data_IF_885715182428
#
_entry.id   IF_885715182428
#
_cell.length_a   1.000
_cell.length_b   1.000
_cell.length_c   1.000
_cell.angle_alpha   90.00
_cell.angle_beta   90.00
_cell.angle_gamma   90.00
#
_symmetry.space_group_name_H-M   'P 1'
#
loop_
_entity.id
_entity.type
_entity.pdbx_description
1 polymer ?
#
# COMPACT_ATOMS: atom_id res chain seq x y z
N UNK A 1 25.14 29.49 2.85
CA UNK A 1 24.51 28.67 3.79
C UNK A 1 23.41 29.34 3.85
N UNK A 2 22.05 28.85 3.19
CA UNK A 2 20.92 29.04 2.40
C UNK A 2 19.72 28.10 3.28
N UNK A 3 19.55 28.84 4.35
CA UNK A 3 18.31 27.93 5.11
C UNK A 3 16.91 28.11 4.35
N UNK A 4 16.59 27.56 4.04
CA UNK A 4 14.99 28.03 3.25
C UNK A 4 14.43 27.21 4.41
N UNK A 5 13.59 28.35 4.63
CA UNK A 5 12.31 28.31 5.53
C UNK A 5 11.37 27.44 5.22
N UNK A 6 10.80 26.31 5.30
CA UNK A 6 9.76 25.67 5.83
C UNK A 6 8.40 26.84 5.50
N UNK A 7 7.56 26.91 4.47
CA UNK A 7 6.53 27.24 4.42
C UNK A 7 5.56 27.31 5.48
N UNK A 8 5.19 27.78 6.65
CA UNK A 8 3.97 27.34 7.24
C UNK A 8 2.31 27.28 6.56
N UNK A 9 1.99 26.35 6.35
CA UNK A 9 1.14 25.72 5.47
C UNK A 9 -0.26 26.37 5.66
N UNK A 10 -0.76 27.10 4.57
CA UNK A 10 -2.15 27.86 4.22
C UNK A 10 -2.81 26.83 3.99
N UNK A 11 -4.24 26.67 3.98
CA UNK A 11 -5.27 25.63 4.79
C UNK A 11 -5.22 25.23 2.95
N UNK A 12 -4.97 23.76 3.50
CA UNK A 12 -4.73 23.07 2.26
C UNK A 12 -6.11 23.01 1.66
N UNK A 13 -6.20 23.21 0.19
CA UNK A 13 -7.35 23.05 -0.37
C UNK A 13 -7.18 21.73 -1.39
N UNK A 14 -6.40 20.84 -0.80
CA UNK A 14 -6.08 19.56 -1.70
C UNK A 14 -5.77 18.24 -0.12
N UNK A 15 -6.69 17.43 -0.53
CA UNK A 15 -5.89 15.83 0.14
C UNK A 15 -4.76 15.48 -0.20
N UNK A 16 -3.50 16.00 0.37
CA UNK A 16 -2.34 15.35 -0.51
C UNK A 16 -1.45 14.16 0.60
N UNK A 17 -0.53 13.47 -0.16
CA UNK A 17 -0.17 12.55 0.70
C UNK A 17 0.83 12.61 1.09
N UNK A 18 1.12 12.50 2.73
CA UNK A 18 2.45 12.55 3.36
C UNK A 18 3.75 12.38 2.53
N UNK A 19 3.87 11.32 1.56
CA UNK A 19 4.89 11.15 0.44
C UNK A 19 4.54 10.30 -0.48
N UNK A 20 5.60 10.27 -1.48
CA UNK A 20 5.41 9.78 -2.54
C UNK A 20 6.71 8.50 -3.19
N UNK A 21 6.31 7.70 -3.16
CA UNK A 21 7.27 7.06 -3.25
C UNK A 21 7.17 5.91 -2.99
N UNK A 22 7.92 4.43 -2.70
CA UNK A 22 7.68 3.13 -2.02
C UNK A 22 8.23 3.15 -0.58
N UNK A 23 7.49 1.80 -0.01
CA UNK A 23 8.12 1.43 1.22
C UNK A 23 8.19 -0.10 0.91
N UNK A 24 9.33 -0.32 1.03
CA UNK A 24 10.14 -1.52 0.68
C UNK A 24 10.25 -2.40 2.11
N UNK A 25 10.79 -1.50 3.45
CA UNK A 25 11.30 -2.29 4.69
C UNK A 25 10.35 -1.63 5.48
N UNK A 26 10.77 -2.09 7.00
CA UNK A 26 10.51 -1.23 8.02
C UNK A 26 11.50 -0.05 8.51
N UNK A 27 12.50 -0.06 7.96
CA UNK A 27 13.50 1.32 8.07
C UNK A 27 12.72 2.29 7.41
N UNK A 28 12.40 2.15 5.97
CA UNK A 28 11.69 3.33 5.40
C UNK A 28 10.67 3.90 6.41
N UNK A 29 10.06 3.10 6.73
CA UNK A 29 8.61 3.54 7.65
C UNK A 29 8.77 4.34 9.01
N UNK A 30 10.38 3.83 9.33
CA UNK A 30 10.96 4.26 10.62
C UNK A 30 11.38 5.91 10.13
N UNK A 31 11.91 6.06 9.16
CA UNK A 31 12.62 7.42 8.55
C UNK A 31 11.22 8.61 7.95
N UNK A 32 9.89 7.59 7.55
CA UNK A 32 9.23 8.81 7.41
C UNK A 32 8.32 8.77 8.45
N UNK A 33 8.25 8.04 9.71
CA UNK A 33 7.49 8.71 10.92
C UNK A 33 8.45 9.26 11.96
N UNK A 34 9.82 8.96 11.64
CA UNK A 34 10.96 10.18 12.20
C UNK A 34 10.37 11.74 11.59
N UNK A 35 10.14 11.39 10.26
CA UNK A 35 10.30 13.02 9.57
C UNK A 35 8.87 13.45 10.00
N UNK A 36 7.65 12.89 10.34
CA UNK A 36 6.52 13.40 10.67
C UNK A 36 6.36 14.01 12.09
N UNK A 37 6.79 12.87 13.00
CA UNK A 37 7.60 13.41 14.30
C UNK A 37 8.22 14.38 14.35
N UNK A 38 9.04 14.73 13.73
CA UNK A 38 10.03 16.58 13.93
C UNK A 38 8.66 17.50 12.98
N UNK A 39 7.78 17.39 12.20
CA UNK A 39 6.61 17.70 11.82
C UNK A 39 7.78 18.79 10.29
N UNK A 40 8.52 17.36 9.76
CA UNK A 40 8.70 17.98 8.61
C UNK A 40 7.77 17.14 7.52
N UNK A 41 7.25 16.34 8.14
CA UNK A 41 5.90 15.44 6.97
C UNK A 41 4.86 16.03 7.58
N UNK A 42 3.52 16.01 6.78
CA UNK A 42 2.80 16.09 7.19
C UNK A 42 1.83 14.44 7.60
N UNK A 43 0.93 14.66 8.61
CA UNK A 43 0.15 13.02 8.58
C UNK A 43 -0.96 13.60 8.02
N UNK A 44 -2.19 12.84 7.51
CA UNK A 44 -3.38 13.35 7.31
C UNK A 44 -4.29 13.46 8.53
N UNK A 45 -4.74 15.13 8.37
CA UNK A 45 -5.96 14.89 9.50
C UNK A 45 -7.25 14.63 9.40
N UNK A 46 -7.34 13.68 7.64
CA UNK A 46 -9.16 13.08 8.03
C UNK A 46 -9.16 12.25 6.65
N UNK A 47 -10.05 11.67 6.58
CA UNK A 47 -9.82 10.73 5.17
C UNK A 47 -10.64 12.02 4.09
N UNK A 48 -10.42 10.91 3.17
CA UNK A 48 -10.69 11.40 1.84
C UNK A 48 -11.55 11.73 1.34
N UNK A 49 -12.82 12.97 0.75
CA UNK A 49 -13.95 12.96 0.26
C UNK A 49 -13.69 12.24 -1.28
N UNK A 50 -15.35 11.69 -1.22
CA UNK A 50 -15.35 10.99 -2.68
C UNK A 50 -14.72 11.56 -3.78
N UNK A 51 -14.78 12.96 -4.14
CA UNK A 51 -14.06 12.98 -4.75
C UNK A 51 -12.58 13.37 -5.07
N UNK A 52 -11.94 13.23 -3.98
CA UNK A 52 -10.17 13.16 -3.93
C UNK A 52 -10.18 11.66 -4.01
N UNK A 53 -10.88 10.70 -3.57
CA UNK A 53 -10.43 9.38 -3.74
C UNK A 53 -9.63 8.65 -4.83
N UNK A 54 -9.85 9.07 -6.11
CA UNK A 54 -9.61 8.81 -7.47
C UNK A 54 -7.67 9.58 -7.45
N UNK A 55 -7.62 10.58 -6.80
CA UNK A 55 -5.95 11.28 -6.61
C UNK A 55 -5.60 10.14 -5.15
N UNK A 56 -6.10 9.53 -4.68
CA UNK A 56 -5.38 9.32 -3.33
C UNK A 56 -4.92 7.77 -3.61
N UNK A 57 -5.69 6.96 -4.44
CA UNK A 57 -5.09 5.78 -5.41
C UNK A 57 -4.51 6.03 -6.47
N UNK A 58 -3.54 6.25 -6.59
CA UNK A 58 -2.24 6.43 -7.35
C UNK A 58 -1.16 6.04 -6.74
N UNK A 59 -0.06 5.21 -7.87
CA UNK A 59 1.52 4.58 -7.56
C UNK A 59 2.44 5.57 -6.60
N UNK A 60 2.79 5.11 -5.61
CA UNK A 60 3.83 6.05 -4.63
C UNK A 60 2.99 6.57 -4.09
N UNK A 61 1.70 6.84 -3.44
CA UNK A 61 1.01 8.00 -2.41
C UNK A 61 0.89 7.23 -0.78
N UNK A 62 1.60 7.15 -0.07
CA UNK A 62 1.62 7.07 0.90
C UNK A 62 1.03 8.36 1.97
N UNK A 63 0.14 7.56 2.77
CA UNK A 63 -0.40 8.50 4.15
C UNK A 63 -0.07 7.88 5.64
N UNK A 64 -0.05 9.03 6.21
CA UNK A 64 0.26 8.45 7.74
C UNK A 64 -1.24 8.97 8.31
N UNK A 65 -1.40 8.42 9.20
CA UNK A 65 -2.34 8.77 9.81
C UNK A 65 -2.50 8.72 11.45
N UNK A 66 -3.02 9.45 12.88
CA UNK A 66 -3.14 9.28 14.00
C UNK A 66 -4.65 9.21 14.13
N UNK A 67 -4.86 7.81 15.16
CA UNK A 67 -6.51 7.94 15.28
C UNK A 67 -7.22 9.29 16.27
N UNK A 68 -6.14 9.36 17.30
CA UNK A 68 -6.70 10.93 18.07
C UNK A 68 -6.56 12.16 17.66
N UNK A 69 -5.98 12.37 16.10
CA UNK A 69 -6.33 13.99 15.66
C UNK A 69 -6.79 13.80 14.78
N UNK A 70 -6.54 12.68 13.87
CA UNK A 70 -7.33 12.74 12.62
C UNK A 70 -9.04 12.16 12.63
N UNK A 71 -9.26 11.70 13.60
CA UNK A 71 -10.57 10.43 13.81
C UNK A 71 -10.24 9.22 13.12
N UNK A 72 -9.50 9.24 12.26
CA UNK A 72 -9.65 8.06 11.67
C UNK A 72 -9.65 6.85 12.27
N UNK A 73 -10.21 5.92 12.08
CA UNK A 73 -9.83 4.87 12.92
C UNK A 73 -10.09 3.86 11.65
N UNK A 74 -10.09 3.56 11.03
CA UNK A 74 -10.16 2.87 9.73
C UNK A 74 -10.14 3.65 8.19
N UNK A 75 -8.57 3.15 7.56
CA UNK A 75 -8.89 3.76 6.14
C UNK A 75 -9.92 3.47 5.14
N UNK A 76 -10.77 4.38 4.54
CA UNK A 76 -11.47 3.74 3.32
C UNK A 76 -11.79 4.59 2.64
N UNK A 77 -10.90 3.71 1.31
CA UNK A 77 -10.58 4.75 -0.14
C UNK A 77 -11.75 4.18 -1.18
N UNK A 78 -12.78 3.28 -0.68
CA UNK A 78 -14.16 3.26 -1.51
C UNK A 78 -13.71 2.11 -3.03
N UNK A 79 -11.93 1.23 -3.10
CA UNK A 79 -11.78 0.36 -3.73
C UNK A 79 -12.17 -1.24 -3.17
N UNK A 80 -12.26 -2.34 -4.07
CA UNK A 80 -12.83 -3.56 -3.72
C UNK A 80 -11.60 -4.21 -3.86
N UNK A 81 -10.68 -4.34 -2.02
CA UNK A 81 -9.40 -4.94 -2.07
C UNK A 81 -9.79 -6.84 -1.47
N UNK A 82 -8.45 -7.34 -2.27
CA UNK A 82 -8.60 -8.98 -1.94
C UNK A 82 -8.79 -8.79 -0.29
N UNK A 83 -8.78 -10.33 0.45
CA UNK A 83 -8.45 -10.16 1.78
C UNK A 83 -6.97 -10.49 2.22
N UNK A 84 -6.78 -9.46 3.50
CA UNK A 84 -5.40 -9.14 3.48
C UNK A 84 -4.07 -10.56 3.61
N UNK A 85 -3.11 -10.02 3.02
CA UNK A 85 -1.97 -11.25 2.93
C UNK A 85 -1.04 -10.53 4.13
N UNK A 86 -0.41 -11.28 4.78
CA UNK A 86 0.95 -10.92 5.96
C UNK A 86 2.34 -11.34 5.36
N UNK A 87 2.53 -10.02 4.71
CA UNK A 87 4.25 -9.96 4.12
C UNK A 87 5.22 -9.35 5.54
N UNK A 88 5.92 -9.96 6.21
CA UNK A 88 6.64 -9.57 7.02
C UNK A 88 5.72 -8.78 8.40
N UNK A 89 6.14 -7.26 8.30
CA UNK A 89 5.44 -6.43 9.17
C UNK A 89 4.39 -6.03 8.54
N UNK A 90 3.75 -6.29 7.38
CA UNK A 90 2.83 -5.78 6.20
C UNK A 90 2.21 -6.77 6.33
N UNK A 91 0.29 -5.70 5.85
CA UNK A 91 -0.71 -6.59 5.07
C UNK A 91 -0.46 -6.12 4.24
N UNK A 92 -0.95 -6.85 2.85
CA UNK A 92 -1.14 -6.89 1.51
C UNK A 92 -2.39 -6.80 1.24
N UNK A 93 -2.86 -6.25 0.08
CA UNK A 93 -4.20 -5.99 -0.55
C UNK A 93 -4.21 -5.83 -1.75
N UNK A 94 -4.89 -6.89 -2.14
CA UNK A 94 -4.73 -5.93 -3.98
C UNK A 94 -6.44 -5.85 -4.54
N UNK A 95 -5.53 -4.78 -5.82
CA UNK A 95 -7.29 -4.40 -5.99
C UNK A 95 -7.88 -5.90 -6.93
N UNK A 96 -9.27 -6.25 -7.27
CA UNK A 96 -9.99 -6.69 -7.48
C UNK A 96 -10.98 -6.30 -8.62
N UNK A 97 -10.87 -7.05 -9.50
CA UNK A 97 -12.45 -6.38 -9.88
C UNK A 97 -13.94 -6.57 -9.38
N UNK A 98 -15.02 -5.54 -9.68
CA UNK A 98 -16.48 -6.22 -9.55
C UNK A 98 -16.52 -7.79 -9.68
N UNK A 99 -16.74 -8.52 -8.45
CA UNK A 99 -17.62 -9.80 -8.84
C UNK A 99 -18.75 -9.59 -9.66
N UNK A 100 -17.76 -10.30 -11.24
CA UNK A 100 -19.37 -10.52 -11.74
C UNK A 100 -20.31 -11.30 -10.82
N UNK A 101 -21.24 -10.75 -11.11
CA UNK A 101 -22.45 -11.73 -10.40
C UNK A 101 -22.90 -12.75 -11.26
N UNK A 102 -21.77 -14.07 -11.33
CA UNK A 102 -22.16 -15.69 -11.17
C UNK A 102 -23.22 -15.87 -10.21
N UNK A 103 -24.23 -15.98 -10.31
CA UNK A 103 -25.18 -16.93 -9.23
C UNK A 103 -24.48 -18.26 -9.25
N UNK A 104 -24.16 -18.61 -7.95
CA UNK A 104 -24.24 -20.24 -7.92
C UNK A 104 -24.98 -21.11 -8.32
N UNK A 105 -25.24 -21.31 -9.70
CA UNK A 105 -25.59 -22.31 -10.53
C UNK A 105 -25.45 -23.43 -10.07
N UNK A 106 -26.25 -24.17 -9.18
CA UNK A 106 -26.04 -25.67 -8.72
C UNK A 106 -26.25 -26.60 -9.40
N UNK A 107 -24.94 -26.55 -9.48
CA UNK A 107 -24.43 -28.34 -10.75
C UNK A 107 -23.29 -28.51 -10.19
N UNK A 108 -23.30 -29.47 -8.81
CA UNK A 108 -22.22 -30.14 -8.62
C UNK A 108 -22.55 -31.44 -9.49
N UNK A 109 -21.04 -31.75 -11.03
CA UNK A 109 -20.90 -32.62 -11.47
C UNK A 109 -19.73 -32.72 -11.99
N UNK A 110 -18.79 -33.41 -11.53
CA UNK A 110 -17.35 -33.86 -12.01
C UNK A 110 -17.05 -34.21 -13.53
N UNK A 111 -15.94 -33.66 -13.90
CA UNK A 111 -15.18 -34.05 -15.06
C UNK A 111 -14.01 -33.33 -16.08
N UNK A 112 -13.13 -32.89 -15.54
CA UNK A 112 -12.12 -32.71 -16.81
C UNK A 112 -12.26 -31.21 -17.18
N UNK A 113 -11.17 -30.62 -16.90
CA UNK A 113 -10.24 -29.55 -17.59
C UNK A 113 -10.70 -28.69 -18.77
N UNK A 114 -11.88 -28.42 -19.11
CA UNK A 114 -12.30 -27.90 -20.43
C UNK A 114 -12.93 -26.32 -20.18
N UNK A 115 -12.54 -25.37 -19.34
CA UNK A 115 -13.33 -23.76 -19.12
C UNK A 115 -12.63 -23.03 -19.03
N UNK A 116 -11.50 -22.71 -20.01
CA UNK A 116 -10.46 -21.76 -20.45
C UNK A 116 -10.36 -21.27 -21.58
N UNK A 117 -11.27 -20.89 -22.19
CA UNK A 117 -11.40 -20.33 -23.44
C UNK A 117 -12.54 -18.87 -23.42
N UNK A 118 -11.56 -17.36 -23.70
CA UNK A 118 -12.49 -16.53 -24.00
C UNK A 118 -12.23 -16.25 -25.65
N UNK A 119 -12.69 -16.14 -26.51
CA UNK A 119 -12.55 -15.72 -27.90
C UNK A 119 -12.24 -14.26 -28.10
N UNK A 120 -11.18 -14.09 -28.57
CA UNK A 120 -10.51 -12.78 -28.78
C UNK A 120 -10.20 -12.76 -30.27
N UNK A 121 -10.59 -12.28 -31.52
CA UNK A 121 -9.77 -12.65 -32.91
C UNK A 121 -8.64 -11.82 -32.76
N UNK A 122 -7.02 -12.05 -33.09
CA UNK A 122 -6.03 -11.54 -33.16
C UNK A 122 -5.27 -11.63 -31.62
N UNK A 123 -3.99 -12.52 -31.68
CA UNK A 123 -2.34 -12.66 -31.62
C UNK A 123 -2.62 -13.31 -29.81
N UNK A 124 -2.30 -14.67 -30.44
CA UNK A 124 -1.44 -15.38 -29.73
C UNK A 124 -2.54 -16.23 -28.78
N UNK A 125 -2.19 -17.53 -27.57
CA UNK A 125 -2.57 -17.95 -26.87
C UNK A 125 -1.33 -17.69 -25.54
N UNK A 126 -1.76 -16.49 -24.38
CA UNK A 126 -1.34 -16.51 -23.27
C UNK A 126 -1.66 -17.19 -22.58
N UNK A 127 -0.77 -18.02 -21.94
CA UNK A 127 -1.57 -19.39 -21.31
C UNK A 127 -2.11 -18.17 -19.74
N UNK A 128 -3.25 -18.88 -19.23
CA UNK A 128 -3.77 -18.21 -18.23
C UNK A 128 -2.62 -18.61 -16.87
N UNK A 129 -1.70 -19.28 -17.06
CA UNK A 129 -0.99 -20.03 -15.65
C UNK A 129 0.47 -19.01 -15.72
N UNK A 130 0.60 -18.00 -17.00
CA UNK A 130 1.73 -16.85 -16.60
C UNK A 130 1.30 -15.28 -16.12
N UNK A 131 0.59 -15.02 -14.81
CA UNK A 131 0.23 -14.12 -14.03
C UNK A 131 1.64 -14.39 -13.09
N UNK A 132 2.79 -13.91 -13.14
CA UNK A 132 4.42 -13.55 -12.50
C UNK A 132 4.23 -14.55 -11.68
N UNK A 133 4.41 -15.36 -11.06
CA UNK A 133 5.87 -15.99 -10.01
C UNK A 133 6.67 -14.52 -9.07
N UNK A 134 6.80 -13.88 -10.51
CA UNK A 134 8.28 -13.02 -9.94
C UNK A 134 7.99 -11.89 -8.95
N UNK A 135 6.44 -11.71 -8.64
CA UNK A 135 6.07 -10.50 -7.99
C UNK A 135 5.90 -11.20 -6.47
N UNK A 136 6.42 -12.03 -6.20
CA UNK A 136 5.69 -12.73 -4.53
C UNK A 136 6.35 -11.91 -3.80
N UNK A 137 7.53 -10.71 -3.99
CA UNK A 137 8.05 -10.18 -2.83
C UNK A 137 7.26 -9.35 -2.77
N UNK A 138 6.64 -8.93 -3.26
CA UNK A 138 5.83 -7.68 -3.40
C UNK A 138 3.99 -7.63 -2.80
N UNK A 139 3.84 -8.87 -3.40
CA UNK A 139 2.28 -9.41 -2.62
C UNK A 139 2.16 -10.36 -1.84
N UNK A 140 3.41 -11.38 -1.22
CA UNK A 140 3.41 -12.46 -0.61
C UNK A 140 2.50 -13.60 -1.01
N UNK A 141 1.56 -13.95 -1.22
CA UNK A 141 0.86 -15.22 -1.88
C UNK A 141 0.16 -14.78 -3.13
N UNK A 142 0.24 -16.00 -3.96
CA UNK A 142 -0.32 -16.31 -5.26
C UNK A 142 -1.57 -16.06 -5.43
N UNK A 143 -2.36 -15.22 -5.71
CA UNK A 143 -3.86 -14.58 -6.05
C UNK A 143 -4.28 -14.74 -8.03
N UNK A 144 -5.27 -15.61 -8.09
CA UNK A 144 -5.79 -15.98 -9.36
C UNK A 144 -6.36 -14.94 -9.61
N UNK A 145 -6.95 -13.99 -9.25
CA UNK A 145 -8.09 -13.39 -9.92
C UNK A 145 -7.96 -11.79 -9.72
N UNK A 146 -7.10 -11.41 -10.11
CA UNK A 146 -6.43 -9.59 -10.14
C UNK A 146 -6.99 -9.14 -11.58
N UNK A 147 -7.40 -7.78 -11.81
CA UNK A 147 -7.28 -7.05 -12.89
C UNK A 147 -5.60 -7.07 -13.02
N UNK A 148 -5.68 -7.07 -14.68
CA UNK A 148 -3.81 -6.71 -15.09
C UNK A 148 -3.69 -5.46 -14.85
N UNK A 149 -2.54 -4.77 -14.06
CA UNK A 149 -2.15 -3.77 -13.34
C UNK A 149 -3.27 -3.30 -12.40
N UNK A 150 -3.35 -4.42 -11.20
CA UNK A 150 -4.30 -3.94 -9.97
C UNK A 150 -3.31 -3.17 -9.15
N UNK A 151 -3.92 -2.27 -8.82
CA UNK A 151 -3.50 -1.67 -7.40
C UNK A 151 -3.15 -2.66 -6.53
N UNK A 152 -2.20 -2.06 -5.24
CA UNK A 152 -1.51 -2.78 -4.29
C UNK A 152 -1.39 -1.74 -2.98
N UNK A 153 -2.25 -2.00 -2.16
CA UNK A 153 -2.34 -1.35 -0.65
C UNK A 153 -1.63 -2.06 0.36
N UNK A 154 -0.77 -1.45 0.73
CA UNK A 154 0.54 -1.81 1.45
C UNK A 154 0.05 -1.16 2.93
N UNK A 155 -0.24 -1.97 4.43
CA UNK A 155 -0.83 -1.14 5.31
C UNK A 155 0.54 -1.54 6.44
N UNK A 156 0.94 -0.36 7.38
CA UNK A 156 1.10 -1.29 9.04
C UNK A 156 1.00 0.07 9.80
N UNK A 157 1.16 -0.56 11.07
CA UNK A 157 0.61 0.27 12.21
C UNK A 157 1.65 0.39 13.32
N UNK A 158 2.24 1.32 13.30
CA UNK A 158 3.40 1.54 14.46
C UNK A 158 3.31 2.40 15.61
N UNK A 159 3.50 1.79 16.95
CA UNK A 159 2.99 2.28 18.27
C UNK A 159 4.44 2.88 18.55
N UNK A 160 4.29 4.77 18.75
CA UNK A 160 5.59 5.27 19.16
C UNK A 160 4.94 6.29 20.49
N UNK A 161 5.32 6.66 21.89
CA UNK A 161 5.09 6.91 22.88
C UNK A 161 3.80 6.62 22.96
N UNK A 162 3.36 5.59 23.07
CA UNK A 162 1.77 5.35 23.66
C UNK A 162 0.83 5.45 22.13
N UNK A 163 1.28 6.20 21.15
CA UNK A 163 0.15 6.34 20.04
C UNK A 163 0.40 5.65 18.62
N UNK A 164 -0.90 5.22 18.71
CA UNK A 164 -0.62 4.58 17.12
C UNK A 164 -0.59 5.44 15.79
N UNK A 165 0.07 4.78 15.33
CA UNK A 165 0.49 5.22 13.69
C UNK A 165 0.46 4.89 12.85
N UNK A 166 -0.60 5.13 11.86
CA UNK A 166 -1.30 3.88 10.80
C UNK A 166 -0.33 4.69 9.60
N UNK A 167 -0.27 3.62 8.68
CA UNK A 167 0.53 3.88 7.29
C UNK A 167 -0.11 3.36 6.36
N UNK A 168 -0.95 3.45 5.12
CA UNK A 168 -1.16 3.10 4.07
C UNK A 168 -0.33 3.92 2.63
N UNK A 169 -0.11 2.57 2.18
CA UNK A 169 1.08 2.74 1.10
C UNK A 169 0.27 2.16 -0.54
N UNK A 170 -0.17 2.97 -1.65
CA UNK A 170 -0.27 2.58 -2.97
C UNK A 170 1.20 2.30 -4.02
N UNK A 171 0.77 1.32 -4.69
CA UNK A 171 1.77 1.40 -5.44
C UNK A 171 1.19 0.05 -6.31
N UNK A 172 1.51 -0.07 -7.93
CA UNK A 172 1.73 -0.70 -8.86
C UNK A 172 2.87 -2.07 -9.09
N UNK A 173 3.01 -2.87 -9.23
CA UNK A 173 4.52 -3.65 -9.31
C UNK A 173 5.27 -3.42 -10.51
N UNK A 174 4.31 -2.77 -11.53
CA UNK A 174 4.77 -1.97 -12.85
C UNK A 174 5.77 -0.96 -12.32
N UNK A 175 5.07 -0.10 -11.34
CA UNK A 175 5.95 1.18 -10.97
C UNK A 175 7.41 0.70 -10.01
N UNK A 176 7.18 0.05 -9.00
CA UNK A 176 8.42 -0.75 -8.34
C UNK A 176 9.48 -1.28 -9.46
N UNK A 177 9.11 -2.75 -10.25
CA UNK A 177 9.94 -2.74 -10.56
C UNK A 177 10.61 -2.02 -12.23
N UNK A 178 9.87 -1.13 -12.73
CA UNK A 178 10.33 -0.15 -13.43
C UNK A 178 11.56 1.11 -12.64
N UNK A 179 11.80 1.16 -11.45
CA UNK A 179 12.40 1.46 -10.68
C UNK A 179 12.12 3.01 -10.32
N UNK A 180 10.84 3.37 -10.94
CA UNK A 180 9.89 4.45 -10.90
C UNK A 180 9.19 5.00 -9.53
N UNK A 181 9.72 4.24 -8.52
CA UNK A 181 9.53 4.62 -7.29
C UNK A 181 10.49 4.59 -6.54
N UNK A 182 11.18 5.69 -5.51
CA UNK A 182 12.25 5.77 -4.69
C UNK A 182 11.82 5.34 -3.37
N UNK A 183 12.35 4.33 -2.65
CA UNK A 183 12.04 4.03 -1.40
C UNK A 183 12.82 5.26 -0.72
N UNK A 184 12.07 5.48 0.43
CA UNK A 184 13.03 6.56 1.87
C UNK A 184 13.91 6.44 1.89
N UNK A 185 14.27 5.09 2.11
CA UNK A 185 16.48 4.93 2.51
C UNK A 185 16.83 5.10 1.23
N UNK A 186 16.32 5.47 0.08
CA UNK A 186 17.24 5.43 -1.52
C UNK A 186 16.93 7.13 -1.75
N UNK A 187 15.84 7.74 -0.74
CA UNK A 187 15.65 9.19 -1.24
C UNK A 187 15.90 10.43 -0.63
N UNK A 188 17.41 11.57 -0.85
CA UNK A 188 17.98 12.30 -0.56
C UNK A 188 17.22 12.88 0.53
N UNK A 189 15.91 13.07 0.60
CA UNK A 189 15.39 13.73 1.47
C UNK A 189 15.44 13.54 2.92
N UNK A 190 15.78 12.06 3.23
CA UNK A 190 16.14 11.52 4.16
C UNK A 190 17.19 11.57 4.59
N UNK A 191 18.09 11.69 3.74
CA UNK A 191 19.80 11.95 4.02
C UNK A 191 19.88 12.91 5.44
N UNK A 192 20.81 11.71 6.23
CA UNK A 192 21.28 12.58 7.62
C UNK A 192 19.77 12.52 8.60
N UNK A 193 18.58 11.80 8.40
CA UNK A 193 17.90 11.31 9.23
C UNK A 193 18.46 10.04 10.10
N UNK A 194 17.90 10.43 11.43
CA UNK A 194 18.27 9.02 12.14
C UNK A 194 17.00 9.26 13.15
N UNK A 195 16.21 7.83 12.69
CA UNK A 195 15.38 7.36 13.24
C UNK A 195 15.43 7.57 14.85
N UNK A 196 14.98 7.54 15.63
CA UNK A 196 15.16 7.38 17.44
C UNK A 196 14.91 6.10 17.52
N UNK A 197 15.35 5.61 18.80
CA UNK A 197 15.38 4.23 19.46
C UNK A 197 13.76 4.01 19.26
N UNK A 198 13.22 4.43 20.60
CA UNK A 198 11.58 3.71 19.71
C UNK A 198 11.04 3.28 18.38
N UNK A 199 11.74 3.69 17.78
CA UNK A 199 10.83 3.75 16.20
C UNK A 199 11.81 2.19 15.94
N UNK A 200 13.73 1.86 15.48
CA UNK A 200 13.93 1.32 15.72
C UNK A 200 13.82 -0.44 16.00
N UNK A 201 13.74 -0.55 17.34
CA UNK A 201 13.38 -0.81 18.06
C UNK A 201 11.79 -1.25 18.36
N UNK A 202 11.08 -0.55 17.83
CA UNK A 202 9.94 -1.28 17.85
C UNK A 202 9.48 -2.32 18.31
N UNK A 203 8.35 -2.94 19.15
CA UNK A 203 8.12 -4.26 18.85
C UNK A 203 7.29 -4.68 18.00
N UNK A 204 6.26 -3.21 17.94
CA UNK A 204 5.02 -3.11 16.12
C UNK A 204 5.70 -4.29 15.26
N UNK A 205 7.19 -3.91 14.82
CA UNK A 205 7.97 -5.37 13.52
C UNK A 205 8.33 -6.20 14.06
N UNK A 206 7.49 -7.13 14.86
CA UNK A 206 8.35 -8.46 15.54
C UNK A 206 6.90 -9.01 15.50
N UNK A 207 5.74 -8.45 15.01
CA UNK A 207 4.98 -10.01 14.20
C UNK A 207 5.13 -10.81 13.56
N UNK A 208 6.42 -12.23 13.92
CA UNK A 208 6.46 -12.84 13.24
C UNK A 208 5.53 -14.05 13.70
N UNK A 209 4.97 -14.10 12.41
CA UNK A 209 4.18 -15.77 11.79
C UNK A 209 3.60 -16.62 13.53
N UNK A 210 2.45 -15.60 13.91
CA UNK A 210 1.79 -17.13 14.64
C UNK A 210 0.98 -17.77 13.95
N UNK A 211 0.94 -18.92 13.07
CA UNK A 211 0.24 -19.38 12.71
C UNK A 211 0.59 -21.22 11.36
N UNK A 212 1.47 -21.85 12.59
CA UNK A 212 1.83 -22.62 11.86
C UNK A 212 0.71 -23.80 12.13
#
# INVERSE_FOLDING_TARGET
>A
MSKSRLSLAGPQSSFQPTYQGFIDSTSDVCLLLEMCLNGQLCHVPRLPHDRERRHVIQSGNVFIYEEGISGIQRWTDGINWSPSCTLGNFLIYREIGPATGSKPDGSLQTRGSAALLVRREDRGYVSRKSLCSEDQELYGAPIHSYKPNAFTKKTITVTVDGVPRHIVSYYTAEDVRSGRLKTPTQDPLFCGIIPRDSLTRSPSFQVTSEHE
#
